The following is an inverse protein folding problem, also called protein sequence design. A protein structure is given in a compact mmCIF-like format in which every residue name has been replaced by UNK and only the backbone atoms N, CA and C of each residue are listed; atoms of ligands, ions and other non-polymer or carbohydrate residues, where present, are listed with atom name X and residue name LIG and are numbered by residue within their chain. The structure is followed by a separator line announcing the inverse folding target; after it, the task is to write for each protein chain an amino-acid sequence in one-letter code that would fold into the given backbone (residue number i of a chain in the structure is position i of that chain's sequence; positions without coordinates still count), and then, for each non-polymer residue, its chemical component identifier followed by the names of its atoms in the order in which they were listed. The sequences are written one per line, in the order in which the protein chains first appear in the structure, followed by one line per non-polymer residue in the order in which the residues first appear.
data_IF_072902707126
#
_entry.id   IF_072902707126
#
_cell.length_a   1.000
_cell.length_b   1.000
_cell.length_c   1.000
_cell.angle_alpha   90.00
_cell.angle_beta   90.00
_cell.angle_gamma   90.00
#
_symmetry.space_group_name_H-M   'P 1'
#
loop_
_entity.id
_entity.type
_entity.pdbx_description
1 polymer ?
#
# COMPACT_ATOMS: atom_id res chain seq x y z
N UNK A 1 -8.83 16.17 -4.23
CA UNK A 1 -9.40 14.78 -5.16
C UNK A 1 -8.17 14.42 -5.88
N UNK A 2 -7.15 13.61 -5.06
CA UNK A 2 -6.05 12.73 -5.34
C UNK A 2 -5.71 11.36 -4.92
N UNK A 3 -7.36 10.77 -5.20
CA UNK A 3 -7.36 8.98 -4.86
C UNK A 3 -6.96 8.36 -6.37
N UNK A 4 -6.68 9.01 -7.03
CA UNK A 4 -6.71 7.75 -8.64
C UNK A 4 -5.28 7.54 -9.30
N UNK A 5 -4.42 7.69 -8.92
CA UNK A 5 -3.09 6.94 -8.69
C UNK A 5 -2.45 5.71 -9.03
N UNK A 6 -3.48 5.31 -7.41
CA UNK A 6 -3.04 4.20 -6.79
C UNK A 6 -3.65 2.76 -7.58
N UNK A 7 -4.27 2.89 -8.13
CA UNK A 7 -5.20 1.59 -8.68
C UNK A 7 -4.42 0.99 -9.91
N UNK A 8 -3.34 1.46 -10.88
CA UNK A 8 -3.49 1.37 -12.12
C UNK A 8 -1.98 -0.05 -12.25
N UNK A 9 -1.31 -0.08 -11.10
CA UNK A 9 -0.42 -0.88 -11.41
C UNK A 9 -0.26 -2.52 -10.64
N UNK A 10 -1.53 -2.68 -9.43
CA UNK A 10 -2.12 -4.10 -9.25
C UNK A 10 -2.68 -4.76 -10.13
N UNK A 11 -2.79 -4.80 -11.62
CA UNK A 11 -3.54 -5.30 -12.31
C UNK A 11 -2.64 -6.28 -13.11
N UNK A 12 -1.28 -6.86 -13.04
CA UNK A 12 -0.82 -7.90 -13.57
C UNK A 12 -0.02 -8.26 -13.09
N UNK A 13 0.68 -8.25 -11.97
CA UNK A 13 1.68 -9.07 -11.54
C UNK A 13 1.12 -10.53 -11.07
N UNK A 14 1.54 -11.84 -11.93
CA UNK A 14 1.53 -12.85 -11.89
C UNK A 14 2.85 -13.28 -10.34
N UNK A 15 2.51 -14.31 -9.58
CA UNK A 15 3.39 -14.66 -8.35
C UNK A 15 4.18 -14.93 -8.49
N UNK A 16 5.57 -15.29 -9.23
CA UNK A 16 6.53 -16.08 -9.10
C UNK A 16 7.70 -15.78 -8.42
N UNK A 17 7.07 -16.89 -7.01
CA UNK A 17 8.19 -16.80 -6.16
C UNK A 17 9.31 -17.93 -6.53
N UNK A 18 10.77 -16.95 -5.88
CA UNK A 18 11.85 -16.85 -5.82
C UNK A 18 12.79 -15.63 -5.48
N UNK A 19 13.86 -15.83 -3.82
CA UNK A 19 14.67 -14.85 -3.97
C UNK A 19 15.08 -14.06 -4.23
N UNK A 20 14.71 -12.66 -3.81
CA UNK A 20 15.20 -11.11 -3.65
C UNK A 20 15.36 -10.09 -2.89
N UNK A 21 16.42 -10.82 -1.59
CA UNK A 21 16.85 -9.93 -0.79
C UNK A 21 18.09 -9.27 -1.44
N UNK A 22 19.00 -9.92 -2.46
CA UNK A 22 19.93 -9.63 -2.79
C UNK A 22 19.62 -8.62 -3.97
N UNK A 23 18.74 -9.23 -5.12
CA UNK A 23 18.06 -8.39 -5.68
C UNK A 23 17.88 -6.54 -5.52
N UNK A 24 17.10 -6.28 -4.20
CA UNK A 24 16.38 -5.13 -3.55
C UNK A 24 17.68 -4.37 -3.78
N UNK A 25 18.74 -4.82 -2.78
CA UNK A 25 20.33 -3.99 -2.50
C UNK A 25 20.84 -3.14 -3.65
N UNK A 26 20.65 -4.44 -4.82
CA UNK A 26 21.52 -3.75 -6.23
C UNK A 26 20.35 -2.49 -6.75
N UNK A 27 19.17 -2.58 -6.63
CA UNK A 27 18.43 -1.75 -7.31
C UNK A 27 18.67 -0.25 -6.38
N UNK A 28 18.80 -0.82 -5.41
CA UNK A 28 18.79 0.96 -4.18
C UNK A 28 20.46 1.23 -4.79
N UNK A 29 21.17 0.54 -5.14
CA UNK A 29 22.68 1.17 -5.25
C UNK A 29 22.61 1.54 -6.62
N UNK A 30 21.63 1.56 -7.79
CA UNK A 30 22.18 2.31 -8.93
C UNK A 30 20.99 3.77 -9.17
N UNK A 31 19.99 3.27 -8.28
CA UNK A 31 18.96 4.54 -8.58
C UNK A 31 19.25 5.60 -7.41
N UNK A 32 19.80 5.74 -6.37
CA UNK A 32 19.93 7.27 -5.80
C UNK A 32 21.61 6.85 -6.15
N UNK A 33 22.28 8.72 -6.47
CA UNK A 33 23.47 8.89 -5.78
C UNK A 33 23.98 8.74 -4.42
N UNK A 34 24.23 7.34 -4.21
CA UNK A 34 23.93 6.90 -2.77
C UNK A 34 26.46 7.20 -2.86
N UNK A 35 26.06 8.55 -1.72
CA UNK A 35 27.66 8.32 -1.37
C UNK A 35 27.63 7.31 -0.12
N UNK A 36 28.06 6.04 -0.66
CA UNK A 36 28.12 4.68 0.25
C UNK A 36 29.69 5.05 0.75
N UNK A 37 29.89 5.38 2.54
CA UNK A 37 30.97 5.05 2.80
C UNK A 37 31.09 3.78 3.45
N UNK A 38 31.81 2.76 2.93
CA UNK A 38 31.80 1.48 3.29
C UNK A 38 32.66 1.15 4.51
N UNK A 39 32.49 1.29 6.11
CA UNK A 39 33.25 0.96 6.53
C UNK A 39 33.36 -0.67 6.72
N UNK A 40 35.07 -1.06 6.61
CA UNK A 40 34.66 -2.90 7.04
C UNK A 40 34.83 -2.74 8.31
N UNK A 41 34.79 -2.91 9.71
CA UNK A 41 35.08 -3.51 10.77
C UNK A 41 35.34 -5.35 10.66
N UNK A 42 36.07 -5.63 11.65
CA UNK A 42 36.63 -7.44 11.22
C UNK A 42 35.75 -8.38 12.37
N UNK A 43 34.53 -8.08 11.59
CA UNK A 43 33.75 -8.97 12.08
C UNK A 43 32.07 -9.41 11.41
N UNK A 44 32.15 -8.62 10.43
CA UNK A 44 30.88 -8.73 9.00
C UNK A 44 30.05 -7.44 8.50
N UNK A 45 29.70 -7.73 7.49
CA UNK A 45 29.64 -6.29 6.78
C UNK A 45 28.16 -5.42 7.69
N UNK A 46 28.76 -4.63 8.09
CA UNK A 46 27.58 -3.62 9.12
C UNK A 46 27.50 -2.49 7.66
N UNK A 47 26.12 -2.44 7.01
CA UNK A 47 26.08 -1.15 6.06
C UNK A 47 25.14 -0.07 7.11
N UNK A 48 26.22 0.97 7.67
CA UNK A 48 26.07 2.12 7.90
C UNK A 48 25.83 2.92 6.57
N UNK A 49 24.51 3.17 6.45
CA UNK A 49 23.90 3.86 5.13
C UNK A 49 23.57 4.94 6.26
N UNK A 50 24.36 6.32 6.59
CA UNK A 50 24.10 7.64 6.14
C UNK A 50 23.75 8.18 4.94
N UNK A 51 22.09 7.85 4.62
CA UNK A 51 22.09 7.89 3.25
C UNK A 51 21.04 9.43 3.31
N UNK A 52 21.76 10.57 2.90
CA UNK A 52 21.23 11.84 2.32
C UNK A 52 20.85 11.20 1.30
N UNK A 53 19.18 11.25 1.22
CA UNK A 53 18.76 11.34 0.02
C UNK A 53 18.81 12.52 -1.01
N UNK A 54 19.84 12.77 -1.74
CA UNK A 54 19.52 14.01 -2.47
C UNK A 54 19.46 14.02 -4.18
N UNK A 55 18.46 14.94 -3.84
CA UNK A 55 17.90 15.27 -5.88
C UNK A 55 19.13 15.69 -6.90
N UNK A 56 19.19 15.74 -7.79
CA UNK A 56 20.24 16.21 -9.14
C UNK A 56 21.10 17.25 -8.41
N UNK A 57 20.35 18.18 -7.82
CA UNK A 57 20.44 19.62 -7.62
C UNK A 57 20.95 19.47 -6.20
N UNK A 58 21.13 18.32 -5.10
CA UNK A 58 21.75 18.45 -4.38
C UNK A 58 21.00 19.07 -2.75
N UNK A 59 19.81 18.86 -3.37
CA UNK A 59 18.28 18.97 -2.21
C UNK A 59 18.22 17.76 -1.72
N UNK A 60 18.15 17.44 0.06
CA UNK A 60 17.94 16.14 0.95
C UNK A 60 15.99 15.96 0.18
N UNK A 61 15.83 14.71 -0.10
CA UNK A 61 14.72 14.65 -0.30
C UNK A 61 13.86 14.64 0.83
N UNK A 62 12.54 14.49 0.90
CA UNK A 62 12.14 14.17 2.22
C UNK A 62 12.01 12.15 1.70
N UNK A 63 11.83 11.16 2.89
CA UNK A 63 11.64 10.07 3.10
C UNK A 63 10.80 9.79 2.02
N UNK A 64 9.37 9.93 1.92
CA UNK A 64 8.13 9.43 1.52
C UNK A 64 8.25 9.84 -0.10
N UNK A 65 9.27 11.08 -0.36
CA UNK A 65 9.11 11.47 -1.72
C UNK A 65 10.02 11.17 -2.96
N UNK A 66 11.31 10.94 -1.67
CA UNK A 66 12.17 9.45 -2.50
C UNK A 66 11.68 8.31 -2.45
N UNK A 67 10.87 7.41 -1.29
CA UNK A 67 10.11 6.26 -1.66
C UNK A 67 9.43 6.22 -2.92
N UNK A 68 8.39 7.14 -3.51
CA UNK A 68 7.83 7.59 -4.33
C UNK A 68 8.02 7.63 -5.80
N UNK A 69 9.16 8.39 -5.75
CA UNK A 69 9.76 8.38 -7.45
C UNK A 69 10.50 7.23 -7.42
N UNK A 70 11.13 6.49 -6.62
CA UNK A 70 11.81 4.92 -6.46
C UNK A 70 10.57 3.81 -7.05
N UNK A 71 9.14 3.98 -6.55
CA UNK A 71 8.53 3.16 -6.55
C UNK A 71 7.31 3.27 -8.04
N UNK A 72 7.04 4.68 -7.85
CA UNK A 72 5.99 5.00 -9.53
C UNK A 72 7.06 5.92 -10.14
N UNK A 73 8.05 6.41 -10.30
CA UNK A 73 8.88 7.22 -11.10
C UNK A 73 9.59 7.03 -12.43
N UNK A 74 9.44 7.35 -13.34
CA UNK A 74 10.26 7.06 -14.99
C UNK A 74 11.74 6.18 -14.32
N UNK A 75 12.44 6.13 -13.67
CA UNK A 75 13.64 6.03 -12.96
C UNK A 75 14.23 4.50 -13.10
N UNK A 76 13.48 3.87 -12.95
CA UNK A 76 13.35 2.34 -13.48
C UNK A 76 12.59 1.76 -14.77
N UNK A 77 13.27 0.74 -15.39
CA UNK A 77 13.19 0.09 -16.37
C UNK A 77 11.68 -1.11 -15.91
N UNK A 78 10.77 -1.36 -16.83
CA UNK A 78 9.26 -1.92 -16.31
C UNK A 78 9.86 -3.35 -15.54
N UNK A 79 11.03 -3.61 -15.80
CA UNK A 79 11.65 -5.33 -15.15
C UNK A 79 12.16 -5.11 -13.78
N UNK A 80 12.62 -3.94 -13.59
CA UNK A 80 13.46 -3.58 -12.26
C UNK A 80 12.02 -3.01 -11.54
N UNK A 81 11.03 -2.43 -11.87
CA UNK A 81 9.95 -2.09 -11.20
C UNK A 81 9.41 -3.50 -10.81
N UNK A 82 9.06 -4.40 -11.68
CA UNK A 82 8.65 -5.62 -11.42
C UNK A 82 9.27 -6.12 -10.16
N UNK A 83 10.49 -6.22 -10.24
CA UNK A 83 11.75 -7.17 -9.07
C UNK A 83 11.50 -6.04 -7.88
N UNK A 84 11.81 -4.85 -7.99
CA UNK A 84 11.02 -3.78 -6.95
C UNK A 84 10.01 -4.37 -6.19
N UNK A 85 8.79 -3.99 -6.64
CA UNK A 85 7.43 -4.62 -6.44
C UNK A 85 7.53 -6.12 -5.60
N UNK A 86 8.02 -6.99 -6.36
CA UNK A 86 8.06 -8.20 -5.85
C UNK A 86 8.64 -8.65 -4.66
N UNK A 87 10.07 -7.57 -4.30
CA UNK A 87 10.96 -7.92 -3.08
C UNK A 87 10.02 -7.04 -1.95
N UNK A 88 9.44 -6.03 -2.46
CA UNK A 88 8.63 -5.24 -1.43
C UNK A 88 7.68 -6.39 -0.53
N UNK A 89 6.52 -6.60 -1.39
CA UNK A 89 5.25 -7.23 -1.36
C UNK A 89 5.83 -8.40 -0.09
N UNK A 90 6.98 -9.13 -0.37
CA UNK A 90 7.57 -10.32 0.32
C UNK A 90 8.13 -9.21 1.87
N UNK A 91 8.79 -8.50 1.88
CA UNK A 91 8.53 -7.83 3.08
C UNK A 91 7.81 -7.41 3.90
N UNK A 92 6.50 -6.63 3.05
CA UNK A 92 5.47 -6.05 4.02
C UNK A 92 4.42 -7.23 4.26
N UNK A 93 4.73 -8.46 3.19
CA UNK A 93 3.77 -9.86 4.07
C UNK A 93 4.33 -9.99 5.41
N UNK A 94 6.12 -10.27 5.72
CA UNK A 94 6.79 -10.65 6.92
C UNK A 94 6.60 -9.78 8.05
N UNK A 95 5.93 -8.33 7.61
CA UNK A 95 6.30 -7.11 8.69
C UNK A 95 4.42 -7.82 8.93
N UNK A 96 3.22 -7.71 8.31
CA UNK A 96 1.96 -8.28 8.51
C UNK A 96 1.91 -9.74 9.30
N UNK A 97 2.68 -10.70 9.09
CA UNK A 97 2.80 -11.77 9.90
C UNK A 97 2.95 -11.82 11.04
N UNK A 98 3.98 -10.39 11.46
CA UNK A 98 4.25 -10.32 13.05
C UNK A 98 3.40 -9.54 13.42
N UNK A 99 2.84 -8.45 12.57
CA UNK A 99 2.03 -7.38 13.38
C UNK A 99 0.52 -8.01 13.51
N UNK A 100 0.03 -9.19 12.88
CA UNK A 100 -0.96 -9.79 13.04
C UNK A 100 -0.95 -10.68 14.24
N UNK A 101 0.03 -11.43 14.36
CA UNK A 101 0.71 -12.43 15.30
C UNK A 101 0.62 -11.92 16.93
N UNK A 102 0.65 -10.30 16.47
CA UNK A 102 0.25 -9.72 17.93
C UNK A 102 -0.64 -8.04 17.73
N UNK A 103 -1.78 -8.25 17.34
CA UNK A 103 -2.99 -7.25 16.89
C UNK A 103 -2.96 -6.14 18.20
N UNK A 104 -2.77 -6.61 19.39
CA UNK A 104 -3.11 -5.61 20.31
C UNK A 104 -2.07 -4.64 20.80
N UNK A 105 -0.80 -5.66 20.38
CA UNK A 105 0.78 -4.79 20.20
C UNK A 105 0.66 -3.09 19.66
N UNK A 106 1.01 -2.24 20.67
CA UNK A 106 1.63 -0.87 19.93
C UNK A 106 2.90 -1.19 19.71
N UNK A 107 3.22 -0.71 18.75
CA UNK A 107 5.03 -0.88 18.41
C UNK A 107 4.98 0.51 18.25
N UNK A 108 5.77 1.08 18.92
CA UNK A 108 6.58 2.71 18.67
C UNK A 108 8.12 2.59 18.41
N UNK A 109 8.89 3.64 17.79
CA UNK A 109 9.85 3.42 17.40
C UNK A 109 10.36 4.61 16.26
N UNK A 110 11.27 5.19 15.68
CA UNK A 110 11.83 6.03 15.18
C UNK A 110 11.58 5.11 13.89
N UNK A 111 11.55 5.68 12.53
CA UNK A 111 11.52 5.09 11.26
C UNK A 111 12.98 3.50 11.50
N UNK A 112 13.63 4.46 11.75
CA UNK A 112 15.35 3.96 11.57
C UNK A 112 15.07 2.06 12.43
N UNK A 113 14.66 2.64 13.21
CA UNK A 113 14.68 1.53 14.56
C UNK A 113 13.63 0.22 13.77
N UNK A 114 12.33 1.01 13.01
CA UNK A 114 11.51 -0.11 13.03
C UNK A 114 12.17 -0.16 11.95
N UNK A 115 12.53 -0.12 10.62
CA UNK A 115 13.78 -0.57 9.62
C UNK A 115 14.88 -1.84 10.28
N UNK A 116 15.20 -1.22 11.05
CA UNK A 116 16.19 -2.32 11.72
C UNK A 116 15.51 -3.76 12.19
N UNK A 117 14.29 -3.10 13.22
CA UNK A 117 13.27 -4.27 13.54
C UNK A 117 12.98 -5.49 12.71
N UNK A 118 12.51 -4.63 11.55
CA UNK A 118 12.11 -5.67 10.35
C UNK A 118 13.06 -5.89 9.47
N UNK A 119 14.46 -6.03 9.89
CA UNK A 119 15.68 -6.50 8.94
C UNK A 119 15.11 -5.91 8.02
N UNK A 120 14.58 -4.40 7.19
CA UNK A 120 14.63 -4.00 6.02
C UNK A 120 15.29 -2.38 5.67
N UNK A 121 15.03 -2.41 4.04
CA UNK A 121 16.14 -1.07 3.99
C UNK A 121 14.71 0.51 4.52
N UNK A 122 15.20 1.91 4.90
CA UNK A 122 14.68 2.84 5.23
C UNK A 122 13.59 2.85 4.03
N UNK A 123 14.20 3.00 3.39
CA UNK A 123 12.79 3.35 2.30
C UNK A 123 11.39 2.71 1.53
N UNK A 124 11.62 1.10 2.21
CA UNK A 124 11.14 0.05 1.96
C UNK A 124 9.94 0.22 3.55
N UNK A 125 10.62 0.78 4.61
CA UNK A 125 10.09 1.05 5.78
C UNK A 125 9.05 2.06 5.71
N UNK A 126 9.92 3.22 4.98
CA UNK A 126 8.70 4.18 4.37
C UNK A 126 7.93 4.19 3.77
N UNK A 127 7.50 3.15 2.82
CA UNK A 127 6.55 2.52 2.01
C UNK A 127 5.63 2.21 2.84
N UNK A 128 6.15 0.80 3.76
CA UNK A 128 5.33 0.13 4.65
C UNK A 128 4.98 1.46 5.26
N UNK A 129 5.09 2.31 6.38
CA UNK A 129 4.51 3.36 7.15
C UNK A 129 3.36 4.05 6.18
N UNK A 130 3.85 4.27 4.74
CA UNK A 130 2.43 5.16 3.48
C UNK A 130 2.16 4.52 3.38
N UNK A 131 1.67 3.28 3.71
CA UNK A 131 0.69 2.10 3.27
C UNK A 131 -0.18 1.68 4.31
N UNK A 132 0.25 1.39 5.83
CA UNK A 132 -0.21 0.67 6.64
C UNK A 132 -1.29 2.87 7.48
N UNK A 133 -0.82 3.59 7.26
CA UNK A 133 -1.39 4.81 8.00
C UNK A 133 -2.65 5.11 7.62
N UNK A 134 -3.37 5.16 7.26
CA UNK A 134 -4.89 5.10 7.01
C UNK A 134 -5.93 3.56 7.86
N UNK A 135 -4.94 2.79 8.09
CA UNK A 135 -5.32 1.69 8.69
C UNK A 135 -5.19 1.35 10.53
N UNK A 136 -4.39 3.03 11.32
CA UNK A 136 -4.51 3.38 12.43
C UNK A 136 -5.63 3.26 13.05
N UNK A 137 -5.45 3.01 14.75
CA UNK A 137 -6.56 3.25 15.30
C UNK A 137 -6.64 4.81 15.66
N UNK A 138 -7.34 5.54 15.35
CA UNK A 138 -7.45 6.86 16.03
C UNK A 138 -6.20 8.21 15.66
N UNK A 139 -5.31 7.47 14.83
CA UNK A 139 -4.48 8.94 14.57
C UNK A 139 -3.83 8.25 13.46
N UNK A 140 -2.68 9.43 12.43
CA UNK A 140 -1.81 9.09 11.44
C UNK A 140 -0.35 9.87 11.63
N UNK A 141 0.12 8.33 11.52
CA UNK A 141 1.58 9.09 11.36
C UNK A 141 2.16 10.26 10.63
N UNK A 142 3.31 11.11 10.78
CA UNK A 142 3.34 12.70 10.23
C UNK A 142 4.16 11.88 9.04
N UNK A 143 3.75 11.20 7.64
CA UNK A 143 4.32 10.29 6.94
C UNK A 143 4.63 11.56 5.79
N UNK A 144 4.62 12.71 5.63
CA UNK A 144 4.87 13.36 4.76
C UNK A 144 6.09 14.15 4.88
N UNK A 145 6.07 14.09 6.01
CA UNK A 145 7.24 15.03 6.79
C UNK A 145 8.26 14.04 7.36
N UNK A 146 7.98 13.25 7.30
CA UNK A 146 8.96 12.01 8.01
C UNK A 146 10.82 11.78 7.60
N UNK A 147 11.60 11.95 8.41
CA UNK A 147 12.81 11.58 8.25
C UNK A 147 12.99 10.31 9.43
N UNK A 148 14.55 9.98 9.16
CA UNK A 148 14.87 8.71 9.74
C UNK A 148 15.14 8.25 11.25
N UNK A 149 14.72 9.29 12.06
CA UNK A 149 14.73 9.83 13.48
C UNK A 149 13.56 10.06 13.83
N UNK A 150 12.19 10.40 12.89
CA UNK A 150 10.86 10.45 12.88
C UNK A 150 10.35 9.11 14.66
N UNK A 151 9.83 9.81 15.50
CA UNK A 151 8.66 8.53 15.92
C UNK A 151 7.90 8.63 14.95
N UNK A 152 7.36 6.99 15.38
CA UNK A 152 6.27 6.76 14.73
C UNK A 152 5.69 5.37 15.78
N UNK A 153 4.16 5.39 15.27
CA UNK A 153 3.07 4.65 16.15
C UNK A 153 2.50 3.98 15.44
N UNK A 154 2.55 2.38 15.70
CA UNK A 154 1.78 1.27 14.77
C UNK A 154 1.15 0.70 16.06
N UNK A 155 -0.58 1.04 16.07
CA UNK A 155 -1.67 0.62 16.58
C UNK A 155 -2.39 -0.14 15.54
N UNK A 156 -2.62 -1.16 14.96
CA UNK A 156 -3.88 -1.39 13.66
C UNK A 156 -5.08 -1.20 14.40
N UNK A 157 -6.13 -0.57 13.62
CA UNK A 157 -7.43 -1.20 13.52
C UNK A 157 -7.87 -2.20 12.56
N UNK A 158 -8.13 -3.69 13.41
CA UNK A 158 -8.42 -4.92 12.42
C UNK A 158 -9.01 -4.66 11.28
N UNK A 159 -10.36 -3.68 11.65
CA UNK A 159 -11.18 -3.78 10.66
C UNK A 159 -11.29 -2.96 9.62
N UNK A 160 -10.47 -1.58 9.76
CA UNK A 160 -10.15 -0.74 8.83
C UNK A 160 -8.95 -1.37 7.62
N UNK A 161 -7.60 -2.26 8.86
CA UNK A 161 -6.66 -2.50 8.05
C UNK A 161 -7.45 -3.76 6.85
N UNK A 162 -8.36 -4.91 7.04
CA UNK A 162 -8.70 -5.55 6.79
C UNK A 162 -9.33 -5.19 5.51
N UNK A 163 -10.40 -4.32 5.87
CA UNK A 163 -10.59 -3.48 4.58
C UNK A 163 -10.32 -2.68 3.75
N UNK A 164 -8.89 -2.28 4.05
CA UNK A 164 -7.90 -1.27 2.84
C UNK A 164 -7.05 -2.03 2.41
N UNK A 165 -6.83 -3.38 2.64
CA UNK A 165 -6.15 -4.67 1.98
C UNK A 165 -6.88 -5.42 0.94
N UNK A 166 -8.30 -5.18 1.37
CA UNK A 166 -9.20 -5.70 -0.08
C UNK A 166 -9.29 -4.53 -0.74
N UNK A 167 -9.38 -3.16 -0.35
CA UNK A 167 -9.43 -1.92 -1.24
C UNK A 167 -8.03 -2.27 -2.26
N UNK A 168 -7.00 -2.20 -1.42
CA UNK A 168 -5.84 -2.75 -2.73
C UNK A 168 -5.59 -4.02 -3.30
N UNK A 169 -6.62 -4.83 -3.40
CA UNK A 169 -6.77 -6.15 -3.50
C UNK A 169 -5.66 -7.19 -3.82
N UNK A 170 -5.08 -6.84 -2.34
CA UNK A 170 -3.67 -7.82 -1.58
C UNK A 170 -4.25 -8.60 -1.40
N UNK A 171 -4.62 -9.99 -2.13
CA UNK A 171 -4.88 -11.36 -0.92
C UNK A 171 -3.90 -11.97 -0.61
N UNK A 172 -2.45 -11.55 -1.11
CA UNK A 172 -1.76 -12.16 0.26
C UNK A 172 -1.49 -11.89 1.42
N UNK A 173 -2.08 -10.33 1.62
CA UNK A 173 -2.24 -10.18 3.05
C UNK A 173 -3.75 -10.53 3.92
N UNK A 174 -4.73 -10.18 3.03
CA UNK A 174 -5.93 -10.21 3.88
C UNK A 174 -6.76 -11.94 3.60
N UNK A 175 -5.52 -12.64 3.01
CA UNK A 175 -5.82 -14.05 3.08
C UNK A 175 -4.99 -14.78 4.18
N UNK A 176 -3.96 -13.93 4.99
CA UNK A 176 -3.26 -14.37 6.50
C UNK A 176 -3.80 -15.50 7.15
N UNK A 177 -3.52 -16.39 7.65
CA UNK A 177 -4.01 -17.10 8.39
C UNK A 177 -3.83 -16.53 9.96
N UNK A 178 -3.07 -15.56 9.92
CA UNK A 178 -3.62 -14.70 11.41
C UNK A 178 -4.97 -14.11 11.53
N UNK A 179 -5.51 -13.61 10.65
CA UNK A 179 -6.91 -13.23 10.47
C UNK A 179 -7.89 -13.85 11.27
N UNK A 180 -8.04 -15.43 11.16
CA UNK A 180 -8.42 -16.34 11.85
C UNK A 180 -8.93 -16.08 13.30
N UNK A 181 -7.86 -15.69 13.79
CA UNK A 181 -7.62 -14.99 15.30
C UNK A 181 -8.23 -13.92 15.52
N UNK A 182 -8.12 -12.94 14.61
CA UNK A 182 -8.63 -11.41 14.80
C UNK A 182 -9.74 -10.88 14.63
N UNK A 183 -10.17 -11.40 13.35
CA UNK A 183 -12.03 -11.59 13.10
C UNK A 183 -12.03 -12.60 12.48
N UNK A 184 -13.78 -12.35 13.02
CA UNK A 184 -14.78 -13.74 12.59
C UNK A 184 -14.57 -13.97 11.30
N UNK A 185 -14.75 -15.44 10.75
CA UNK A 185 -15.54 -15.32 9.41
C UNK A 185 -16.24 -14.65 8.53
N UNK A 186 -17.48 -14.43 9.54
CA UNK A 186 -18.62 -13.57 9.11
C UNK A 186 -18.07 -11.98 9.25
N UNK A 187 -17.41 -11.60 9.94
CA UNK A 187 -16.82 -10.20 9.78
C UNK A 187 -16.08 -10.11 8.49
N UNK A 188 -15.27 -10.74 7.92
CA UNK A 188 -14.22 -10.88 7.21
C UNK A 188 -15.03 -10.87 5.49
N UNK A 189 -16.36 -11.51 5.59
CA UNK A 189 -17.04 -11.59 4.54
C UNK A 189 -17.91 -10.21 4.64
N UNK A 190 -18.14 -9.55 5.49
CA UNK A 190 -19.55 -8.25 5.89
C UNK A 190 -18.13 -7.34 5.26
N UNK A 191 -17.20 -7.03 5.79
CA UNK A 191 -16.04 -5.93 5.26
C UNK A 191 -15.31 -6.42 3.76
N UNK A 192 -15.41 -7.51 3.38
CA UNK A 192 -15.12 -7.65 1.67
C UNK A 192 -16.10 -6.96 1.13
N UNK A 193 -17.74 -7.64 1.47
CA UNK A 193 -18.84 -6.98 0.62
C UNK A 193 -19.33 -5.74 0.74
N UNK A 194 -18.95 -5.17 1.96
CA UNK A 194 -18.85 -3.54 2.37
C UNK A 194 -17.61 -2.66 0.69
N UNK A 195 -16.20 -3.75 1.25
CA UNK A 195 -15.47 -2.83 -0.32
C UNK A 195 -15.92 -3.05 -1.49
N UNK A 196 -16.48 -3.93 -2.02
CA UNK A 196 -16.83 -4.40 -3.34
C UNK A 196 -18.07 -3.66 -3.43
N UNK A 197 -19.01 -3.35 -2.43
CA UNK A 197 -20.43 -2.42 -2.63
C UNK A 197 -19.71 -0.94 -2.98
N UNK A 198 -18.83 -0.39 -1.97
CA UNK A 198 -18.28 0.52 -2.61
C UNK A 198 -17.55 1.23 -3.33
N UNK A 199 -17.09 0.70 -4.07
CA UNK A 199 -16.53 0.91 -5.83
C UNK A 199 -17.33 0.33 -6.98
N UNK A 200 -18.90 0.24 -6.22
CA UNK A 200 -20.38 -0.22 -7.23
C UNK A 200 -20.65 1.04 -7.88
N UNK A 201 -20.33 1.69 -9.06
CA UNK A 201 -21.39 2.80 -9.20
C UNK A 201 -22.77 1.91 -9.79
N UNK A 202 -23.55 1.90 -9.42
CA UNK A 202 -25.17 1.86 -9.61
C UNK A 202 -25.73 2.47 -10.55
N UNK A 203 -25.45 2.54 -11.87
CA UNK A 203 -25.96 3.03 -12.79
C UNK A 203 -27.63 3.24 -13.01
N UNK A 204 -28.22 4.25 -12.91
CA UNK A 204 -29.79 4.27 -12.41
C UNK A 204 -30.14 3.61 -13.72
N UNK A 205 -31.26 2.98 -13.40
CA UNK A 205 -32.11 1.77 -14.18
C UNK A 205 -32.74 2.71 -15.36
N UNK A 206 -31.90 2.84 -16.81
CA UNK A 206 -32.25 3.28 -17.62
C UNK A 206 -34.09 2.73 -17.80
N UNK A 207 -34.56 3.99 -18.08
CA UNK A 207 -36.15 3.63 -18.52
C UNK A 207 -36.16 3.36 -20.51
N UNK A 208 -36.73 2.15 -20.22
CA UNK A 208 -36.52 2.09 -22.43
C UNK A 208 -38.01 2.28 -22.76
N UNK A 209 -38.00 2.89 -23.81
CA UNK A 209 -38.97 3.22 -24.57
C UNK A 209 -40.12 2.64 -24.28
N UNK A 210 -40.42 0.85 -24.01
CA UNK A 210 -41.37 0.33 -24.17
C UNK A 210 -41.48 0.24 -22.25
N UNK A 211 -40.83 0.89 -21.20
CA UNK A 211 -41.15 0.36 -20.01
C UNK A 211 -42.41 0.75 -19.81
N UNK A 212 -43.14 0.46 -18.54
CA UNK A 212 -44.32 1.16 -17.48
C UNK A 212 -43.88 3.18 -17.95
N UNK A 213 -44.27 3.67 -17.54
CA UNK A 213 -44.21 5.29 -17.64
C UNK A 213 -43.95 5.01 -15.55
N UNK A 214 -43.08 5.90 -15.27
CA UNK A 214 -42.48 5.84 -14.21
C UNK A 214 -43.44 6.84 -13.64
N UNK A 215 -44.14 7.58 -13.75
CA UNK A 215 -45.48 8.78 -13.56
C UNK A 215 -46.61 8.17 -13.04
N UNK A 216 -46.82 6.41 -13.01
CA UNK A 216 -48.00 5.80 -12.72
C UNK A 216 -48.93 5.76 -13.52
N UNK A 217 -48.98 6.41 -15.22
CA UNK A 217 -49.78 6.43 -15.71
C UNK A 217 -50.40 5.06 -16.51
N UNK A 218 -49.55 4.10 -16.02
CA UNK A 218 -49.60 2.69 -16.96
C UNK A 218 -49.40 2.45 -18.63
N UNK A 219 -49.16 3.59 -19.02
CA UNK A 219 -48.82 3.99 -20.22
C UNK A 219 -47.38 3.23 -20.43
N UNK A 220 -46.74 3.49 -21.78
CA UNK A 220 -45.59 2.51 -21.94
C UNK A 220 -44.54 3.96 -22.03
N UNK A 221 -43.20 4.34 -21.47
CA UNK A 221 -42.81 5.58 -21.63
C UNK A 221 -42.65 6.11 -22.95
N UNK A 222 -42.19 6.03 -23.76
CA UNK A 222 -42.32 6.41 -25.39
C UNK A 222 -43.63 7.04 -25.98
N UNK A 223 -44.96 6.53 -24.84
CA UNK A 223 -46.62 6.96 -25.31
C UNK A 223 -46.99 7.95 -23.89
N UNK A 224 -45.89 8.25 -22.94
CA UNK A 224 -46.56 9.24 -22.10
C UNK A 224 -44.79 10.59 -21.74
N UNK A 225 -44.08 10.12 -20.70
CA UNK A 225 -43.47 11.18 -19.94
C UNK A 225 -42.18 11.19 -21.17
N UNK A 226 -42.00 9.92 -21.87
CA UNK A 226 -40.78 10.25 -23.12
C UNK A 226 -41.10 9.95 -24.40
N UNK A 227 -42.51 11.02 -24.52
CA UNK A 227 -42.59 11.42 -25.72
C UNK A 227 -42.15 12.45 -26.57
N UNK A 228 -41.44 13.19 -25.55
CA UNK A 228 -40.65 14.68 -25.41
C UNK A 228 -39.10 14.85 -25.64
N UNK A 229 -38.73 13.69 -25.08
CA UNK A 229 -37.63 13.20 -24.76
C UNK A 229 -36.35 12.78 -25.77
#
# INVERSE_FOLDING_TARGET
CNGSHRNVMIRNISYKKRRNSRALAKIFEKSAVLLYTTYYDSGGVSFKVSAKYTNKDGFTMALLETWRNLAYGDGLDDKKKEELWAGYFQIEKGIYEQILSAPTEVITGTVKELAEKYNTELLIMTGFLDGINESLKGYENPIDTMEEDTEVKIEIDPEKLYYNMVEAKANWLYELPQWDSILSEEKRKELYKAQKASGTIRKEKKIFPNDPCPCGSGKKYKKCCGKNA
#
